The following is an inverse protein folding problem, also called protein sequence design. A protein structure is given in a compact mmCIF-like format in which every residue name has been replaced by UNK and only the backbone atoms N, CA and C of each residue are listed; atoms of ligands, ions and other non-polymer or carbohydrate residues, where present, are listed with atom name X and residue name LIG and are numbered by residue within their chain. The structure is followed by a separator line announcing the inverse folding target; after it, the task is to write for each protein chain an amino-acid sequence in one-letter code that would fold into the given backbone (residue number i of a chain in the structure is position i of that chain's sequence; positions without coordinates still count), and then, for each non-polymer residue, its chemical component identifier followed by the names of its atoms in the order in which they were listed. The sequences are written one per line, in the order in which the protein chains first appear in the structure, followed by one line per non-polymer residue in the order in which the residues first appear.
data_IF_176079204149
#
_entry.id   IF_176079204149
#
_cell.length_a   1.000
_cell.length_b   1.000
_cell.length_c   1.000
_cell.angle_alpha   90.00
_cell.angle_beta   90.00
_cell.angle_gamma   90.00
#
_symmetry.space_group_name_H-M   'P 1'
#
loop_
_entity.id
_entity.type
_entity.pdbx_description
1 polymer ?
#
# COMPACT_ATOMS: atom_id res chain seq x y z
N UNK A 1 24.05 0.27 -8.37
CA UNK A 1 23.65 -0.87 -9.18
C UNK A 1 23.44 -0.33 -10.52
N UNK A 2 23.47 -2.06 -11.61
CA UNK A 2 23.67 -1.98 -12.92
C UNK A 2 22.88 -1.34 -13.30
N UNK A 3 22.74 -0.39 -14.35
CA UNK A 3 21.88 -0.13 -15.23
C UNK A 3 20.82 -1.20 -15.65
N UNK A 4 21.70 -2.43 -16.21
CA UNK A 4 20.82 -3.80 -16.28
C UNK A 4 19.87 -4.04 -15.89
N UNK A 5 20.54 -4.35 -14.71
CA UNK A 5 19.39 -5.08 -13.46
C UNK A 5 18.22 -3.87 -13.33
N UNK A 6 18.08 -3.02 -13.34
CA UNK A 6 17.20 -2.28 -13.46
C UNK A 6 16.23 -2.24 -14.71
N UNK A 7 17.02 -2.48 -15.81
CA UNK A 7 15.66 -2.51 -17.35
C UNK A 7 15.63 -4.16 -17.71
N UNK A 8 16.25 -5.06 -16.29
CA UNK A 8 15.62 -6.29 -16.49
C UNK A 8 14.30 -6.21 -15.85
N UNK A 9 14.23 -5.91 -14.24
CA UNK A 9 13.38 -5.36 -13.80
C UNK A 9 12.23 -4.48 -14.26
N UNK A 10 12.28 -3.62 -15.22
CA UNK A 10 11.45 -3.18 -15.57
C UNK A 10 10.77 -3.82 -16.69
N UNK A 11 11.64 -4.30 -17.48
CA UNK A 11 11.33 -5.29 -18.61
C UNK A 11 10.09 -6.49 -17.95
N UNK A 12 10.50 -6.55 -16.93
CA UNK A 12 9.30 -7.90 -16.33
C UNK A 12 7.85 -7.09 -15.58
N UNK A 13 8.39 -6.35 -15.27
CA UNK A 13 7.50 -5.38 -14.68
C UNK A 13 6.53 -4.95 -16.05
N UNK A 14 6.54 -4.62 -16.95
CA UNK A 14 5.89 -4.24 -18.23
C UNK A 14 5.17 -5.93 -18.63
N UNK A 15 5.85 -6.76 -18.34
CA UNK A 15 5.52 -8.49 -18.93
C UNK A 15 4.26 -8.63 -17.88
N UNK A 16 4.50 -8.67 -16.56
CA UNK A 16 3.51 -8.52 -15.22
C UNK A 16 2.11 -8.08 -15.60
N UNK A 17 2.59 -6.49 -16.01
CA UNK A 17 1.55 -5.36 -16.41
C UNK A 17 0.18 -5.97 -17.36
N UNK A 18 1.07 -6.54 -18.48
CA UNK A 18 0.06 -7.11 -19.77
C UNK A 18 -0.44 -8.55 -18.84
N UNK A 19 0.00 -9.26 -18.21
CA UNK A 19 -0.29 -10.70 -18.15
C UNK A 19 -1.51 -10.24 -17.26
N UNK A 20 -1.32 -9.35 -16.17
CA UNK A 20 -2.57 -9.54 -15.25
C UNK A 20 -3.52 -8.28 -15.68
N UNK A 21 -3.20 -7.72 -17.41
CA UNK A 21 -4.06 -6.54 -17.61
C UNK A 21 -4.54 -5.32 -16.56
N UNK A 22 -3.22 -4.95 -16.11
CA UNK A 22 -3.51 -3.81 -14.81
C UNK A 22 -4.32 -2.58 -15.20
N UNK A 23 -5.45 -1.80 -15.03
CA UNK A 23 -5.78 -0.70 -14.91
C UNK A 23 -6.05 0.22 -13.75
N UNK A 24 -5.06 1.02 -13.93
CA UNK A 24 -4.48 2.25 -13.15
C UNK A 24 -5.30 3.35 -13.08
N UNK A 25 -6.19 3.59 -11.53
CA UNK A 25 -6.74 4.56 -11.36
C UNK A 25 -6.29 5.60 -10.39
N UNK A 26 -6.43 6.96 -10.48
CA UNK A 26 -6.57 8.04 -9.53
C UNK A 26 -4.60 7.98 -9.26
N UNK A 27 -3.28 7.37 -10.67
CA UNK A 27 -2.12 7.92 -9.98
C UNK A 27 -2.25 9.78 -10.22
N UNK A 28 -2.46 10.69 -10.74
CA UNK A 28 -2.51 11.47 -10.82
C UNK A 28 -2.76 12.15 -9.41
N UNK A 29 -3.42 11.74 -8.45
CA UNK A 29 -3.58 12.44 -7.27
C UNK A 29 -2.39 11.85 -6.20
N UNK A 30 -1.13 11.18 -6.67
CA UNK A 30 -0.49 10.76 -5.63
C UNK A 30 0.71 11.41 -5.82
N UNK A 31 0.98 12.38 -4.49
CA UNK A 31 1.97 13.07 -3.95
C UNK A 31 3.37 12.38 -4.41
N UNK A 32 4.77 13.14 -4.92
CA UNK A 32 5.93 12.72 -4.93
C UNK A 32 6.36 12.41 -3.81
N UNK A 33 6.52 12.61 -2.75
CA UNK A 33 7.36 12.53 -1.12
C UNK A 33 6.57 12.50 -0.01
N UNK A 34 7.23 11.36 0.75
CA UNK A 34 6.60 11.55 2.18
C UNK A 34 5.02 11.48 2.43
N UNK A 35 5.28 9.68 1.55
CA UNK A 35 3.67 9.86 1.17
C UNK A 35 3.81 7.85 2.06
N UNK A 36 2.73 7.70 2.76
CA UNK A 36 2.15 6.69 3.31
C UNK A 36 0.86 6.11 2.19
N UNK A 37 1.53 4.68 1.62
CA UNK A 37 0.28 4.07 0.55
C UNK A 37 -0.23 3.01 1.42
N UNK A 38 -1.56 2.83 1.68
CA UNK A 38 -2.00 2.25 2.63
C UNK A 38 -2.76 1.10 1.61
N UNK A 39 -2.81 -0.19 1.30
CA UNK A 39 -3.36 -0.84 0.70
C UNK A 39 -4.22 -2.07 1.13
N UNK A 40 -5.14 -2.07 0.59
CA UNK A 40 -5.75 -3.81 1.21
C UNK A 40 -4.87 -4.86 0.57
N UNK A 41 -4.57 -5.86 1.56
CA UNK A 41 -3.76 -6.94 1.54
C UNK A 41 -4.58 -8.66 0.90
N UNK A 42 -4.90 -8.40 -0.08
CA UNK A 42 -6.10 -9.86 -0.56
C UNK A 42 -5.00 -11.00 -1.60
N UNK A 43 -3.66 -10.56 -1.61
CA UNK A 43 -2.62 -11.59 -2.17
C UNK A 43 -1.59 -11.02 -1.80
N UNK A 44 -0.59 -11.97 -2.25
CA UNK A 44 1.12 -11.39 -2.00
C UNK A 44 1.74 -11.58 -3.20
N UNK A 45 1.07 -11.25 -4.33
CA UNK A 45 1.77 -10.35 -5.53
C UNK A 45 1.20 -8.66 -5.44
N UNK A 46 0.38 -8.36 -4.57
CA UNK A 46 -0.09 -6.99 -4.26
C UNK A 46 1.22 -6.25 -3.87
N UNK A 47 1.86 -6.26 -3.09
CA UNK A 47 2.78 -5.11 -3.20
C UNK A 47 4.18 -5.21 -4.92
N UNK A 48 4.19 -6.26 -5.43
CA UNK A 48 4.59 -6.13 -6.78
C UNK A 48 3.90 -5.05 -7.74
N UNK A 49 2.54 -5.72 -7.80
CA UNK A 49 1.47 -4.98 -8.74
C UNK A 49 1.06 -3.61 -8.38
N UNK A 50 1.15 -3.30 -7.05
CA UNK A 50 1.21 -2.13 -6.38
C UNK A 50 2.41 -1.49 -7.31
N UNK A 51 3.95 -1.89 -7.08
CA UNK A 51 5.22 -1.22 -6.96
C UNK A 51 5.27 -0.59 -8.48
N UNK A 52 4.53 -1.68 -9.45
CA UNK A 52 4.65 -1.95 -11.17
C UNK A 52 4.03 -1.03 -11.80
N UNK A 53 3.09 -0.19 -11.15
CA UNK A 53 2.48 1.08 -11.06
C UNK A 53 2.79 2.13 -10.91
N UNK A 54 3.67 2.47 -10.37
CA UNK A 54 4.01 3.56 -9.71
C UNK A 54 5.62 4.29 -10.58
N UNK A 55 5.46 5.09 -10.79
CA UNK A 55 6.39 6.31 -11.87
C UNK A 55 8.04 5.68 -11.52
N UNK A 56 8.94 5.07 -12.28
CA UNK A 56 10.32 4.40 -12.24
C UNK A 56 11.00 5.16 -11.25
N UNK A 57 10.98 6.86 -11.31
CA UNK A 57 11.30 7.03 -10.17
C UNK A 57 10.92 7.38 -8.55
N UNK A 58 10.07 6.90 -8.76
CA UNK A 58 8.58 6.81 -7.39
C UNK A 58 9.53 5.71 -6.36
N UNK A 59 10.40 6.52 -5.76
CA UNK A 59 11.28 5.62 -4.47
C UNK A 59 9.85 4.89 -3.56
N UNK A 60 9.86 3.78 -3.46
CA UNK A 60 9.35 3.02 -2.83
C UNK A 60 9.53 1.98 -2.00
N UNK A 61 9.11 1.61 -0.48
CA UNK A 61 9.62 1.29 0.73
C UNK A 61 8.65 0.77 1.08
N UNK A 62 8.47 -0.93 1.43
CA UNK A 62 7.95 -1.73 1.73
C UNK A 62 7.92 -2.32 3.45
N UNK A 63 7.80 -2.78 3.99
CA UNK A 63 7.68 -3.50 4.92
C UNK A 63 7.44 -5.17 4.76
N UNK A 64 8.27 -6.44 4.51
CA UNK A 64 8.49 -7.53 4.29
C UNK A 64 8.70 -8.46 5.42
N UNK A 65 8.61 -10.13 5.48
CA UNK A 65 8.59 -10.70 6.50
C UNK A 65 9.80 -10.31 6.50
N UNK A 66 10.59 -11.06 7.93
CA UNK A 66 12.08 -11.08 8.13
C UNK A 66 12.54 -12.50 7.13
N UNK A 67 11.21 -13.37 7.12
CA UNK A 67 11.79 -14.97 6.86
C UNK A 67 12.13 -14.84 5.14
N UNK A 68 11.83 -14.31 4.66
CA UNK A 68 12.33 -13.89 3.69
C UNK A 68 13.85 -13.30 2.92
N UNK A 69 13.92 -12.43 3.82
CA UNK A 69 15.66 -11.98 4.47
C UNK A 69 16.60 -13.21 4.24
N UNK A 70 16.04 -14.55 5.01
CA UNK A 70 17.33 -15.70 5.31
C UNK A 70 17.71 -16.05 3.90
N UNK A 71 16.68 -15.99 3.06
CA UNK A 71 17.74 -16.54 1.29
C UNK A 71 18.76 -15.42 1.05
N UNK A 72 19.94 -15.45 0.73
CA UNK A 72 20.62 -14.58 0.41
C UNK A 72 20.65 -13.93 -0.67
N UNK A 73 20.05 -14.46 -2.16
CA UNK A 73 19.62 -14.00 -3.25
C UNK A 73 18.22 -13.25 -3.18
N UNK A 74 17.43 -13.54 -2.21
CA UNK A 74 15.76 -13.06 -2.39
C UNK A 74 15.91 -11.92 -1.64
N UNK A 75 16.77 -11.86 -0.43
CA UNK A 75 16.98 -10.63 0.30
C UNK A 75 17.34 -9.97 -0.16
N UNK A 76 18.76 -9.87 -1.09
CA UNK A 76 19.44 -8.75 -2.03
C UNK A 76 18.36 -8.21 -2.68
N UNK A 77 17.56 -9.13 -3.79
CA UNK A 77 16.45 -8.52 -4.22
C UNK A 77 15.42 -7.47 -3.74
N UNK A 78 15.32 -8.25 -2.40
CA UNK A 78 13.79 -7.57 -1.59
C UNK A 78 14.75 -6.21 -1.16
N UNK A 79 15.55 -5.85 -0.83
CA UNK A 79 16.75 -5.17 -0.66
C UNK A 79 16.38 -3.72 -1.87
N UNK A 80 17.24 -4.39 -2.26
CA UNK A 80 17.85 -3.41 -3.71
C UNK A 80 15.91 -2.84 -4.36
N UNK A 81 14.96 -3.61 -4.25
CA UNK A 81 13.37 -3.01 -4.22
C UNK A 81 13.04 -1.94 -3.26
N UNK A 82 14.11 -1.68 -1.94
CA UNK A 82 13.68 -0.94 -1.26
C UNK A 82 12.87 -1.31 -0.05
N UNK A 83 12.45 -2.91 0.18
CA UNK A 83 12.02 -3.67 1.32
C UNK A 83 13.05 -3.89 2.46
N UNK A 84 12.21 -3.84 3.53
CA UNK A 84 13.06 -3.92 4.92
C UNK A 84 12.36 -4.78 5.84
N UNK A 85 13.19 -5.81 6.76
CA UNK A 85 12.82 -6.56 6.94
C UNK A 85 11.00 -6.39 8.51
N UNK A 86 10.42 -6.83 8.74
CA UNK A 86 9.48 -6.70 9.90
C UNK A 86 9.51 -8.20 10.84
N UNK A 87 9.76 -7.92 11.70
CA UNK A 87 8.85 -9.09 12.55
C UNK A 87 7.51 -9.02 12.98
N UNK A 88 7.03 -10.04 12.96
CA UNK A 88 5.25 -9.89 12.94
C UNK A 88 4.67 -10.35 14.48
N UNK A 89 5.83 -11.74 14.66
CA UNK A 89 5.38 -12.41 16.45
C UNK A 89 5.07 -11.14 16.84
N UNK A 90 5.51 -10.00 16.97
CA UNK A 90 5.17 -8.93 18.61
C UNK A 90 5.61 -7.65 17.75
N UNK A 91 5.73 -6.58 18.68
CA UNK A 91 6.35 -5.24 18.33
C UNK A 91 7.24 -5.15 18.49
N UNK A 92 7.26 -4.76 16.73
CA UNK A 92 8.75 -4.67 16.15
C UNK A 92 8.97 -3.32 15.94
N UNK A 93 9.38 -2.24 17.10
CA UNK A 93 9.66 -1.12 17.36
C UNK A 93 11.30 -0.75 16.42
N UNK A 94 12.06 -1.67 15.60
CA UNK A 94 12.61 -1.34 14.58
C UNK A 94 11.94 -1.53 13.66
N UNK A 95 11.58 -1.48 13.14
CA UNK A 95 10.64 -1.64 12.13
C UNK A 95 9.73 -0.13 11.79
N UNK A 96 9.24 0.15 12.78
CA UNK A 96 8.68 1.16 13.27
C UNK A 96 9.59 2.48 12.99
N UNK A 97 10.40 2.53 13.62
CA UNK A 97 11.61 3.52 13.45
C UNK A 97 12.17 3.26 11.93
N UNK A 98 11.96 2.30 11.28
CA UNK A 98 12.74 2.24 9.98
C UNK A 98 11.82 3.20 8.95
N UNK A 99 10.54 3.00 8.96
CA UNK A 99 9.27 3.33 8.56
C UNK A 99 9.42 4.75 8.86
N UNK A 100 9.19 5.54 9.77
CA UNK A 100 9.39 6.78 10.47
C UNK A 100 10.50 7.23 9.51
N UNK A 101 11.82 6.75 9.70
CA UNK A 101 12.76 7.61 9.13
C UNK A 101 12.61 7.43 7.78
N UNK A 102 12.46 6.36 6.67
CA UNK A 102 12.32 6.26 5.34
C UNK A 102 10.95 7.87 5.16
N UNK A 103 10.11 7.64 5.71
CA UNK A 103 9.00 9.26 5.86
C UNK A 103 10.13 10.36 6.06
N UNK A 104 10.42 10.83 7.01
CA UNK A 104 11.28 11.70 7.11
C UNK A 104 12.81 12.19 6.40
N UNK A 105 12.88 11.53 5.94
CA UNK A 105 13.69 11.70 4.94
C UNK A 105 13.30 11.71 3.50
N UNK A 106 12.34 11.81 3.16
CA UNK A 106 10.94 12.48 1.89
C UNK A 106 10.93 10.99 1.03
N UNK A 107 11.40 9.81 1.95
CA UNK A 107 10.88 8.90 0.88
C UNK A 107 9.17 8.31 0.88
N UNK A 108 9.08 7.31 -0.08
CA UNK A 108 7.58 6.72 -0.01
C UNK A 108 7.70 5.65 0.79
N UNK A 109 6.48 4.86 1.90
CA UNK A 109 6.62 3.69 2.22
C UNK A 109 4.97 3.38 1.86
N UNK A 110 5.38 1.68 1.73
CA UNK A 110 3.48 0.92 1.26
C UNK A 110 3.71 0.12 2.42
N UNK A 111 2.56 0.20 3.15
CA UNK A 111 2.36 -0.99 4.69
C UNK A 111 1.25 -1.49 4.41
N UNK A 112 0.59 -2.69 4.38
CA UNK A 112 -0.92 -3.20 4.69
C UNK A 112 -1.38 -3.54 5.57
N UNK A 113 -2.18 -2.59 6.01
CA UNK A 113 -2.90 -2.04 7.46
C UNK A 113 -3.29 -3.51 7.69
N UNK A 114 -3.57 -4.24 7.33
CA UNK A 114 -4.07 -6.04 7.67
C UNK A 114 -3.16 -6.82 8.37
N UNK A 115 -2.25 -6.37 8.45
CA UNK A 115 -0.92 -6.73 8.43
C UNK A 115 -0.92 -8.37 7.97
N UNK A 116 -1.98 -9.04 7.38
CA UNK A 116 -1.35 -10.17 6.58
C UNK A 116 -2.96 -10.19 5.72
N UNK A 117 -1.82 -11.33 4.32
CA UNK A 117 -2.69 -11.80 3.81
C UNK A 117 -4.42 -12.18 3.60
N UNK A 118 -5.51 -11.51 3.16
CA UNK A 118 -6.94 -12.13 3.37
C UNK A 118 -7.24 -12.82 1.81
N UNK A 119 -7.45 -14.10 1.78
CA UNK A 119 -7.15 -14.89 0.43
C UNK A 119 -8.59 -14.62 0.03
N UNK A 120 -9.56 -14.65 0.53
CA UNK A 120 -10.59 -14.06 0.91
C UNK A 120 -11.83 -12.71 0.15
N UNK A 121 -10.71 -11.81 -0.22
CA UNK A 121 -10.83 -10.67 -1.07
C UNK A 121 -12.20 -9.94 -0.36
N UNK A 122 -12.70 -10.23 0.58
CA UNK A 122 -13.93 -9.54 1.19
C UNK A 122 -13.20 -8.87 2.78
N UNK A 123 -12.15 -8.96 3.02
CA UNK A 123 -11.14 -8.27 4.28
C UNK A 123 -12.17 -8.89 6.10
N UNK A 124 -12.41 -9.76 5.69
CA UNK A 124 -12.41 -11.01 7.19
C UNK A 124 -11.36 -11.41 6.95
N UNK A 125 -10.86 -12.15 8.33
CA UNK A 125 -10.15 -13.62 8.92
C UNK A 125 -10.47 -13.57 9.90
N UNK A 126 -10.82 -15.35 9.92
CA UNK A 126 -11.45 -16.25 10.56
C UNK A 126 -12.48 -16.13 10.66
N UNK A 127 -13.43 -15.05 9.58
CA UNK A 127 -15.20 -14.91 10.14
C UNK A 127 -15.08 -13.50 11.03
N UNK A 128 -13.92 -12.76 11.46
CA UNK A 128 -14.23 -11.41 11.84
C UNK A 128 -13.51 -10.71 10.80
N UNK A 129 -13.91 -9.39 10.92
CA UNK A 129 -13.50 -8.10 10.25
C UNK A 129 -12.22 -7.83 10.37
N UNK A 130 -11.63 -7.64 9.28
CA UNK A 130 -10.19 -7.30 9.49
C UNK A 130 -9.63 -6.24 9.92
N UNK A 131 -9.28 -6.00 11.26
CA UNK A 131 -8.75 -4.37 11.65
C UNK A 131 -7.30 -4.55 11.32
N UNK A 132 -7.49 -2.62 11.01
CA UNK A 132 -6.25 -2.16 10.41
C UNK A 132 -5.00 -1.93 12.13
N UNK A 133 -4.33 -2.57 12.10
CA UNK A 133 -3.33 -2.49 13.38
C UNK A 133 -3.22 -0.53 13.72
N UNK A 134 -3.25 -0.54 14.65
CA UNK A 134 -3.40 1.31 15.27
C UNK A 134 -1.66 1.38 15.10
N UNK A 135 -0.75 0.85 15.08
CA UNK A 135 0.68 1.06 14.50
C UNK A 135 0.63 2.02 13.08
N UNK A 136 0.27 1.64 11.94
CA UNK A 136 -0.12 2.46 10.63
C UNK A 136 -0.76 3.92 11.18
N UNK A 137 -1.30 4.26 11.62
CA UNK A 137 -2.27 5.35 12.43
C UNK A 137 -1.02 5.90 13.38
N UNK A 138 -0.10 5.63 13.94
CA UNK A 138 0.67 6.04 14.40
C UNK A 138 1.82 6.36 13.81
N UNK A 139 2.10 5.56 12.63
CA UNK A 139 3.48 6.24 11.89
C UNK A 139 2.65 6.96 11.13
N UNK A 140 2.31 7.33 10.65
CA UNK A 140 1.18 8.59 9.89
C UNK A 140 0.95 10.13 10.32
N UNK A 141 0.28 9.95 11.49
CA UNK A 141 0.26 10.51 12.78
C UNK A 141 1.94 11.56 12.86
N UNK A 142 2.77 10.44 13.24
CA UNK A 142 3.95 10.87 14.18
C UNK A 142 5.24 11.25 12.88
N UNK A 143 4.65 11.14 11.80
CA UNK A 143 6.03 11.13 10.70
C UNK A 143 5.58 12.36 9.95
N UNK A 144 4.46 13.00 10.36
CA UNK A 144 3.32 14.01 9.39
C UNK A 144 3.24 13.36 7.79
N UNK A 145 3.36 12.01 7.64
CA UNK A 145 3.11 11.58 6.56
C UNK A 145 1.77 11.58 5.80
N UNK A 146 1.65 12.03 4.60
CA UNK A 146 0.33 12.18 3.69
C UNK A 146 -0.11 10.79 3.39
N UNK A 147 -1.16 10.24 3.85
CA UNK A 147 -1.66 8.53 3.69
C UNK A 147 -2.43 9.00 2.48
N UNK A 148 -2.58 7.79 1.05
CA UNK A 148 -2.88 7.51 0.50
C UNK A 148 -3.66 6.43 0.52
N UNK A 149 -4.61 6.07 0.69
CA UNK A 149 -5.46 4.81 0.47
C UNK A 149 -5.19 3.78 -1.13
N UNK A 150 -5.13 2.57 -0.60
CA UNK A 150 -4.73 2.00 -2.32
C UNK A 150 -5.84 0.92 -2.32
N UNK A 151 -6.67 0.82 -3.28
CA UNK A 151 -7.32 -0.56 -3.57
C UNK A 151 -6.76 -1.61 -4.61
N UNK A 152 -6.67 -3.09 -4.15
CA UNK A 152 -6.37 -3.55 -5.25
C UNK A 152 -6.87 -4.98 -5.17
N UNK A 153 -7.85 -5.21 -6.49
CA UNK A 153 -8.70 -5.85 -6.81
C UNK A 153 -8.68 -7.30 -6.09
N UNK A 154 -9.10 -7.89 -5.29
CA UNK A 154 -8.39 -9.38 -4.61
C UNK A 154 -8.26 -10.59 -5.35
N UNK A 155 -8.95 -10.89 -6.47
CA UNK A 155 -8.85 -11.81 -7.39
C UNK A 155 -7.59 -11.51 -8.64
N UNK A 156 -6.39 -12.15 -8.26
CA UNK A 156 -5.77 -11.61 -9.15
C UNK A 156 -5.56 -13.16 -10.08
N UNK A 157 -6.21 -12.61 -11.22
CA UNK A 157 -6.17 -13.77 -12.24
C UNK A 157 -5.54 -13.41 -13.59
N UNK A 158 -3.98 -14.39 -14.20
CA UNK A 158 -3.47 -14.16 -15.17
C UNK A 158 -4.81 -13.56 -16.23
N UNK A 159 -4.58 -12.67 -17.58
CA UNK A 159 -5.44 -12.63 -18.16
C UNK A 159 -6.74 -11.97 -17.63
N UNK A 160 -7.02 -11.69 -17.16
CA UNK A 160 -7.85 -10.92 -16.10
C UNK A 160 -7.73 -10.02 -15.84
N UNK A 161 -8.92 -8.86 -16.04
CA UNK A 161 -8.59 -7.52 -15.30
C UNK A 161 -8.32 -7.32 -14.17
N UNK A 162 -7.31 -6.89 -13.72
CA UNK A 162 -6.95 -6.11 -11.80
C UNK A 162 -6.74 -4.74 -12.28
N UNK A 163 -7.57 -4.41 -11.35
CA UNK A 163 -7.82 -2.64 -11.00
C UNK A 163 -6.89 -2.39 -9.58
N UNK A 164 -6.27 -1.28 -9.78
CA UNK A 164 -5.27 -0.57 -8.82
C UNK A 164 -6.26 0.56 -8.65
N UNK A 165 -6.60 1.30 -7.54
CA UNK A 165 -6.94 2.68 -7.58
C UNK A 165 -6.04 3.29 -6.36
N UNK A 166 -5.74 4.43 -6.90
CA UNK A 166 -5.39 5.26 -5.58
C UNK A 166 -6.09 6.63 -5.45
N UNK A 167 -6.42 6.39 -3.88
CA UNK A 167 -7.49 7.17 -3.38
C UNK A 167 -7.20 8.65 -3.06
N UNK A 168 -7.84 9.32 -2.63
CA UNK A 168 -7.10 10.97 -2.61
C UNK A 168 -6.39 10.89 -0.85
N UNK A 169 -5.05 11.62 -1.45
CA UNK A 169 -4.18 11.90 -0.03
C UNK A 169 -4.80 12.60 0.90
N UNK A 170 -4.87 12.57 2.18
CA UNK A 170 -5.21 13.07 3.42
C UNK A 170 -3.81 13.00 4.40
N UNK A 171 -3.78 14.17 4.98
CA UNK A 171 -2.75 14.28 6.08
C UNK A 171 -3.75 14.09 7.46
N UNK A 172 -3.15 12.62 8.17
CA UNK A 172 -3.98 12.95 9.81
C UNK A 172 -3.48 13.81 10.42
N UNK A 173 -4.52 13.79 11.26
CA UNK A 173 -4.52 14.99 12.51
C UNK A 173 -5.04 14.36 13.80
N UNK A 174 -3.81 14.93 14.55
CA UNK A 174 -4.43 14.59 16.22
C UNK A 174 -5.92 15.25 16.48
N UNK A 175 -6.58 15.29 16.63
CA UNK A 175 -7.60 16.16 17.77
C UNK A 175 -7.35 15.56 19.03
N UNK A 176 -7.05 16.54 19.57
CA UNK A 176 -6.77 16.14 21.21
C UNK A 176 -8.14 16.17 22.23
N UNK A 177 -8.42 15.02 22.84
CA UNK A 177 -9.12 14.92 23.86
C UNK A 177 -10.40 13.82 23.56
N UNK A 178 -10.34 13.47 22.50
CA UNK A 178 -11.09 11.73 22.30
C UNK A 178 -10.58 10.79 21.98
N UNK A 179 -10.35 9.64 22.49
CA UNK A 179 -9.78 8.43 22.15
C UNK A 179 -8.90 8.44 21.56
N UNK A 180 -8.50 6.66 20.55
CA UNK A 180 -7.99 6.84 19.46
C UNK A 180 -8.33 8.08 18.43
N UNK A 181 -7.22 8.82 17.80
CA UNK A 181 -7.74 9.99 16.69
C UNK A 181 -8.97 9.68 15.80
N UNK A 182 -9.19 10.48 15.38
CA UNK A 182 -10.76 10.03 13.76
C UNK A 182 -9.80 9.62 13.41
N UNK A 183 -8.63 9.87 12.41
CA UNK A 183 -8.15 9.22 11.52
C UNK A 183 -6.95 8.00 12.20
N UNK A 184 -7.24 7.70 12.99
CA UNK A 184 -7.08 6.09 13.13
C UNK A 184 -8.11 4.83 12.94
N UNK A 185 -10.05 5.70 13.18
CA UNK A 185 -10.79 4.89 12.91
C UNK A 185 -11.34 5.47 11.71
N UNK A 186 -10.89 6.51 10.98
CA UNK A 186 -10.51 6.71 9.66
C UNK A 186 -10.18 5.29 8.59
N UNK A 187 -8.78 5.22 8.98
CA UNK A 187 -8.59 3.99 8.38
C UNK A 187 -8.42 2.77 8.80
N UNK A 188 -9.05 2.20 10.26
CA UNK A 188 -9.79 1.38 10.06
C UNK A 188 -11.41 1.12 9.18
N UNK A 189 -11.51 2.16 8.77
CA UNK A 189 -12.95 1.98 8.04
C UNK A 189 -12.24 2.01 6.82
N UNK A 190 -12.06 2.50 6.16
CA UNK A 190 -11.44 2.93 4.78
C UNK A 190 -10.56 1.48 3.93
N UNK A 191 -9.60 0.74 5.30
CA UNK A 191 -8.82 -0.11 4.96
C UNK A 191 -9.92 -1.69 4.70
N UNK A 192 -10.99 -1.55 5.18
CA UNK A 192 -12.12 -2.32 4.99
C UNK A 192 -12.39 -2.11 3.21
N UNK A 193 -12.09 -3.24 3.01
CA UNK A 193 -12.11 -3.66 1.47
C UNK A 193 -13.41 -3.38 1.03
N UNK A 194 -14.54 -4.01 2.09
CA UNK A 194 -16.14 -3.52 1.50
C UNK A 194 -16.56 -1.95 1.43
N UNK A 195 -16.26 -0.81 2.32
CA UNK A 195 -16.07 0.56 2.23
C UNK A 195 -15.00 0.76 1.60
N UNK A 196 -13.93 0.39 0.97
CA UNK A 196 -13.00 1.09 -0.47
C UNK A 196 -13.71 1.10 -1.14
N UNK A 197 -14.26 -0.09 -1.52
CA UNK A 197 -15.50 -0.40 -2.98
C UNK A 197 -16.29 0.51 -2.87
N UNK A 198 -17.03 1.31 -1.89
CA UNK A 198 -18.02 2.00 -1.96
C UNK A 198 -17.37 3.19 -2.08
N UNK A 199 -16.85 3.92 -1.23
CA UNK A 199 -15.91 4.84 -1.57
C UNK A 199 -15.47 5.13 -2.90
N UNK A 200 -14.95 3.93 -3.52
CA UNK A 200 -14.33 3.84 -5.17
C UNK A 200 -15.81 4.42 -6.10
N UNK A 201 -17.13 3.93 -5.74
CA UNK A 201 -18.07 3.75 -5.93
C UNK A 201 -18.57 5.63 -6.18
N UNK A 202 -18.70 5.59 -4.83
CA UNK A 202 -19.02 7.09 -5.09
C UNK A 202 -18.15 8.06 -5.54
N UNK A 203 -16.75 7.75 -5.56
CA UNK A 203 -15.73 8.67 -6.07
C UNK A 203 -15.79 8.76 -7.83
N UNK A 204 -15.84 7.57 -7.99
CA UNK A 204 -16.78 7.35 -9.66
C UNK A 204 -17.71 8.15 -9.77
N UNK A 205 -18.42 7.74 -9.39
CA UNK A 205 -20.07 8.50 -9.59
C UNK A 205 -19.72 9.94 -9.35
N UNK A 206 -19.29 10.76 -8.37
CA UNK A 206 -18.83 12.31 -8.62
C UNK A 206 -18.10 12.76 -9.82
N UNK A 207 -17.03 11.97 -9.82
CA UNK A 207 -16.29 12.29 -11.48
C UNK A 207 -17.15 12.40 -12.60
N UNK A 208 -18.49 11.61 -12.93
CA UNK A 208 -19.25 11.34 -13.76
C UNK A 208 -19.94 12.55 -13.86
N UNK A 209 -20.41 13.29 -12.56
CA UNK A 209 -21.03 14.51 -12.73
C UNK A 209 -20.54 15.95 -12.70
N UNK A 210 -19.30 15.39 -12.48
CA UNK A 210 -18.36 17.10 -12.83
C UNK A 210 -17.92 16.98 -14.18
N UNK A 211 -18.05 16.08 -14.93
CA UNK A 211 -17.90 16.22 -16.39
C UNK A 211 -18.80 16.64 -16.98
N UNK A 212 -19.80 17.10 -17.08
CA UNK A 212 -21.17 17.20 -18.07
C UNK A 212 -20.46 16.59 -19.70
N UNK A 213 -21.12 16.11 -20.45
CA UNK A 213 -20.71 15.72 -22.11
C UNK A 213 -20.72 16.59 -22.32
#
# INVERSE_FOLDING_TARGET
MNHVFFGIIWVLAQILRLLYRIEVKGLENLPRNGVLLCPNHASDLDPVLIGICLPINYRLHFMAKEELFQNRLFGRILRALGAFPVNREGADIQAVKTAMKVIHEGENLLIFPEGTTIHDGVGYHDGLPAHAHSGIAMIGVRSGATLVPVFADGKKRMFRKTTIIFGEPYVPQITDGAGPPRSCRRLRTMCCARRMRSAVRRWEARRCEGHSC
#
